data_IF_817788645886
#
_entry.id   IF_817788645886
#
_cell.length_a   1.000
_cell.length_b   1.000
_cell.length_c   1.000
_cell.angle_alpha   90.00
_cell.angle_beta   90.00
_cell.angle_gamma   90.00
#
_symmetry.space_group_name_H-M   'P 1'
#
loop_
_entity.id
_entity.type
_entity.pdbx_description
1 polymer ?
#
# COMPACT_ATOMS: atom_id res chain seq x y z
N UNK A 1 -25.86 14.98 -25.15
CA UNK A 1 -26.52 14.67 -24.05
C UNK A 1 -25.67 13.63 -23.12
N UNK A 2 -23.98 13.12 -23.39
CA UNK A 2 -23.19 12.39 -22.48
C UNK A 2 -22.67 13.09 -21.31
N UNK A 3 -22.89 14.24 -21.26
CA UNK A 3 -22.10 15.11 -20.10
C UNK A 3 -22.65 15.20 -18.47
N UNK A 4 -24.24 15.49 -19.08
CA UNK A 4 -25.04 15.49 -17.76
C UNK A 4 -24.98 14.45 -17.17
N UNK A 5 -24.75 13.10 -17.23
CA UNK A 5 -25.07 11.53 -16.54
C UNK A 5 -23.47 11.62 -15.74
N UNK A 6 -22.17 12.09 -16.44
CA UNK A 6 -21.29 11.95 -15.42
C UNK A 6 -20.82 12.67 -14.03
N UNK A 7 -22.22 13.71 -14.49
CA UNK A 7 -21.62 14.56 -13.07
C UNK A 7 -22.82 14.18 -12.26
N UNK A 8 -24.02 13.70 -12.75
CA UNK A 8 -24.93 13.41 -11.59
C UNK A 8 -23.74 11.54 -10.71
N UNK A 9 -23.80 11.52 -11.63
CA UNK A 9 -22.51 9.64 -10.99
C UNK A 9 -21.49 10.29 -10.34
N UNK A 10 -20.65 11.81 -10.61
CA UNK A 10 -19.76 11.85 -9.15
C UNK A 10 -20.70 12.84 -8.44
N UNK A 11 -21.62 13.38 -8.33
CA UNK A 11 -22.18 14.11 -6.92
C UNK A 11 -22.66 12.47 -6.00
N UNK A 12 -23.27 11.84 -6.77
CA UNK A 12 -23.70 10.48 -5.99
C UNK A 12 -22.46 9.64 -5.04
N UNK A 13 -21.81 9.61 -5.63
CA UNK A 13 -20.30 8.79 -5.34
C UNK A 13 -19.98 10.02 -4.00
N UNK A 14 -19.77 11.17 -4.36
CA UNK A 14 -19.63 12.57 -3.47
C UNK A 14 -20.45 12.23 -1.94
N UNK A 15 -22.03 12.12 -2.33
CA UNK A 15 -22.66 12.05 -1.35
C UNK A 15 -22.37 10.48 -0.49
N UNK A 16 -22.37 9.03 -1.63
CA UNK A 16 -21.73 8.31 -0.41
C UNK A 16 -20.74 8.67 0.54
N UNK A 17 -19.82 8.98 0.13
CA UNK A 17 -18.74 9.24 0.46
C UNK A 17 -18.36 10.46 2.24
N UNK A 18 -19.45 10.81 2.32
CA UNK A 18 -19.92 11.83 2.96
C UNK A 18 -21.02 11.30 4.47
N UNK A 19 -21.92 10.46 3.79
CA UNK A 19 -22.83 9.58 5.00
C UNK A 19 -22.16 8.36 5.71
N UNK A 20 -20.92 7.84 5.42
CA UNK A 20 -20.11 6.75 6.03
C UNK A 20 -19.29 7.79 7.36
N UNK A 21 -19.16 9.06 7.70
CA UNK A 21 -18.03 9.61 8.50
C UNK A 21 -19.17 9.80 10.10
N UNK A 22 -20.22 9.84 10.02
CA UNK A 22 -20.79 10.19 10.71
C UNK A 22 -21.45 8.82 11.68
N UNK A 23 -21.33 7.84 12.01
CA UNK A 23 -21.43 6.63 13.29
C UNK A 23 -20.09 6.54 14.07
N UNK A 24 -20.12 7.99 15.11
CA UNK A 24 -19.23 8.30 16.36
C UNK A 24 -19.81 7.12 16.97
N UNK A 25 -18.66 5.76 17.18
CA UNK A 25 -19.14 5.15 18.14
C UNK A 25 -18.03 5.94 19.77
N UNK A 26 -19.06 6.59 20.52
CA UNK A 26 -18.39 7.06 21.69
C UNK A 26 -18.14 6.42 22.91
N UNK A 27 -16.64 6.54 23.94
CA UNK A 27 -16.33 6.20 24.85
C UNK A 27 -16.32 4.69 25.51
N UNK A 28 -15.17 3.86 25.27
CA UNK A 28 -14.64 3.45 26.18
C UNK A 28 -13.52 3.31 26.35
N UNK A 29 -13.28 4.17 27.45
CA UNK A 29 -12.19 4.46 28.52
C UNK A 29 -12.57 3.18 29.60
N UNK A 30 -11.26 2.47 29.28
CA UNK A 30 -11.14 1.35 30.36
C UNK A 30 -9.92 0.55 30.23
N UNK A 31 -9.06 1.15 31.19
CA UNK A 31 -7.57 -0.02 31.19
C UNK A 31 -7.61 -1.63 31.47
N UNK A 32 -7.26 -2.27 30.08
CA UNK A 32 -6.57 -3.39 30.42
C UNK A 32 -5.04 -3.65 29.91
N UNK A 33 -4.40 -3.99 30.90
CA UNK A 33 -2.76 -4.75 30.23
C UNK A 33 -3.36 -5.91 29.40
N UNK A 34 -2.52 -6.21 28.28
CA UNK A 34 -2.77 -7.48 27.65
C UNK A 34 -1.92 -7.39 26.94
N UNK A 35 -0.51 -8.39 26.91
CA UNK A 35 0.37 -8.75 25.98
C UNK A 35 -0.20 -8.79 24.54
N UNK A 36 0.48 -8.07 23.08
CA UNK A 36 -0.25 -8.39 22.43
C UNK A 36 0.12 -9.80 22.13
N UNK A 37 -0.79 -10.55 21.60
CA UNK A 37 -0.70 -11.94 20.48
C UNK A 37 -1.54 -10.99 19.31
N UNK A 38 -0.49 -10.40 18.46
CA UNK A 38 -0.81 -10.26 16.99
C UNK A 38 -0.92 -11.71 16.39
N UNK A 39 -1.78 -12.16 15.29
CA UNK A 39 -1.46 -13.21 15.06
C UNK A 39 -0.68 -12.39 13.93
N UNK A 40 0.83 -12.64 13.80
CA UNK A 40 1.28 -13.04 12.63
C UNK A 40 1.09 -14.19 11.65
N UNK A 41 -0.04 -13.76 10.84
CA UNK A 41 -0.57 -14.32 9.75
C UNK A 41 0.90 -14.76 8.82
N UNK A 42 1.37 -16.00 8.75
CA UNK A 42 2.96 -16.27 8.91
C UNK A 42 2.44 -16.52 7.08
N UNK A 43 1.80 -15.94 6.09
CA UNK A 43 1.53 -15.87 4.35
C UNK A 43 2.33 -16.48 4.05
N UNK A 44 2.41 -17.56 3.88
CA UNK A 44 2.30 -19.05 2.57
C UNK A 44 1.03 -19.18 2.16
N UNK A 45 0.75 -18.35 1.62
CA UNK A 45 -0.65 -18.50 1.17
C UNK A 45 -0.49 -19.90 -0.30
N UNK A 46 -0.57 -20.50 -0.21
CA UNK A 46 -0.92 -21.63 -1.23
C UNK A 46 -1.84 -21.26 -2.23
N UNK A 47 -1.58 -20.37 -3.37
CA UNK A 47 -2.96 -19.63 -3.65
C UNK A 47 -3.86 -20.64 -4.61
N UNK A 48 -2.68 -21.39 -5.01
CA UNK A 48 -3.54 -22.49 -5.65
C UNK A 48 -4.80 -23.64 -4.68
N UNK A 49 -4.25 -24.14 -3.93
CA UNK A 49 -5.00 -24.73 -2.91
C UNK A 49 -6.25 -24.73 -2.57
N UNK A 50 -6.66 -22.93 -2.60
CA UNK A 50 -7.63 -22.45 -1.90
C UNK A 50 -9.14 -22.18 -3.17
N UNK A 51 -8.62 -22.27 -4.16
CA UNK A 51 -9.40 -21.97 -5.53
C UNK A 51 -9.84 -20.36 -5.18
N UNK A 52 -9.44 -19.65 -4.69
CA UNK A 52 -9.26 -18.52 -4.39
C UNK A 52 -8.29 -17.43 -5.45
N UNK A 53 -8.84 -16.63 -6.80
CA UNK A 53 -8.53 -16.02 -7.33
C UNK A 53 -7.66 -15.05 -6.56
N UNK A 54 -6.43 -14.74 -6.92
CA UNK A 54 -5.58 -13.86 -5.90
C UNK A 54 -4.33 -13.58 -6.93
N UNK A 55 -3.81 -12.44 -6.56
CA UNK A 55 -2.82 -11.49 -7.68
C UNK A 55 -1.68 -10.69 -6.08
N UNK A 56 -0.86 -11.17 -6.70
CA UNK A 56 0.24 -9.99 -5.87
C UNK A 56 0.65 -9.09 -6.78
N UNK A 57 0.44 -7.75 -6.20
CA UNK A 57 1.24 -6.26 -6.79
C UNK A 57 2.68 -6.62 -6.28
N UNK A 58 3.39 -6.28 -7.63
CA UNK A 58 4.38 -5.93 -6.96
C UNK A 58 5.29 -4.09 -7.37
N UNK A 59 6.05 -3.87 -7.61
CA UNK A 59 6.53 -2.28 -7.95
C UNK A 59 8.11 -2.01 -7.72
N UNK A 60 8.84 -2.17 -9.38
CA UNK A 60 10.22 -2.11 -9.22
C UNK A 60 10.65 -0.34 -9.57
N UNK A 61 12.00 -0.35 -9.24
CA UNK A 61 12.95 0.95 -9.56
C UNK A 61 11.92 1.91 -8.44
N UNK A 62 11.92 1.53 -7.41
CA UNK A 62 11.21 2.77 -6.57
C UNK A 62 12.52 3.26 -5.41
N UNK A 63 12.69 4.27 -4.41
CA UNK A 63 11.56 5.72 -4.78
C UNK A 63 11.26 6.10 -5.47
N UNK A 64 9.79 6.30 -6.06
CA UNK A 64 10.45 7.96 -6.70
C UNK A 64 9.37 8.80 -5.75
N UNK A 65 9.73 10.07 -5.74
CA UNK A 65 9.50 11.35 -5.07
C UNK A 65 8.23 11.30 -4.83
N UNK A 66 7.71 11.19 -6.60
CA UNK A 66 6.16 11.58 -7.25
C UNK A 66 5.54 10.30 -6.88
N UNK A 67 5.67 9.55 -7.61
CA UNK A 67 4.80 8.08 -8.07
C UNK A 67 5.17 7.44 -6.85
N UNK A 68 5.80 6.92 -6.19
CA UNK A 68 5.56 6.36 -4.75
C UNK A 68 4.30 6.51 -4.21
N UNK A 69 4.12 7.74 -4.29
CA UNK A 69 3.09 8.44 -3.12
C UNK A 69 1.75 8.60 -3.75
N UNK A 70 1.47 8.51 -5.10
CA UNK A 70 0.52 8.54 -6.03
C UNK A 70 -0.35 7.06 -5.72
N UNK A 71 0.57 6.18 -5.83
CA UNK A 71 0.75 4.89 -5.79
C UNK A 71 0.38 4.12 -4.28
N UNK A 72 0.87 4.82 -2.91
CA UNK A 72 0.42 4.47 -1.70
C UNK A 72 -1.02 4.97 -1.34
N UNK A 73 -1.27 6.04 -1.99
CA UNK A 73 -3.09 6.93 -2.03
C UNK A 73 -3.83 5.87 -2.49
N UNK A 74 -3.46 5.18 -4.22
CA UNK A 74 -4.58 4.29 -4.13
C UNK A 74 -4.70 2.73 -3.44
N UNK A 75 -3.43 2.33 -2.93
CA UNK A 75 -3.14 1.14 -2.06
C UNK A 75 -4.09 1.33 -0.56
N UNK A 76 -3.72 2.94 -0.18
CA UNK A 76 -4.98 3.04 0.86
C UNK A 76 -6.29 2.90 0.85
N UNK A 77 -6.56 3.67 -0.43
CA UNK A 77 -8.08 3.84 -1.20
C UNK A 77 -8.17 2.34 -1.07
N UNK A 78 -7.95 1.80 -1.75
CA UNK A 78 -8.72 0.47 -1.67
C UNK A 78 -8.37 -0.98 -1.03
N UNK A 79 -7.29 -0.59 0.32
CA UNK A 79 -7.09 -1.16 1.31
C UNK A 79 -6.19 -2.77 0.85
N UNK A 80 -5.08 -2.26 -0.33
CA UNK A 80 -4.48 -3.08 -0.52
C UNK A 80 -2.95 -3.12 0.26
N UNK A 81 -2.39 -4.28 -0.32
CA UNK A 81 -1.00 -4.41 -0.15
C UNK A 81 -0.13 -4.60 -1.26
N UNK A 82 0.99 -4.38 -1.15
CA UNK A 82 2.14 -4.43 -2.36
C UNK A 82 3.95 -4.44 -1.57
N UNK A 83 4.51 -5.49 -2.60
CA UNK A 83 5.64 -4.98 -2.43
C UNK A 83 6.30 -4.17 -3.19
N UNK A 84 7.26 -3.90 -3.31
CA UNK A 84 8.03 -2.44 -3.38
C UNK A 84 9.41 -2.65 -3.57
N UNK A 85 10.10 -3.16 -4.62
CA UNK A 85 11.84 -3.27 -5.04
C UNK A 85 12.11 -1.88 -5.12
N UNK A 86 13.22 -1.54 -3.83
CA UNK A 86 14.14 -0.36 -3.96
C UNK A 86 14.82 -0.36 -4.60
N UNK A 87 15.62 0.57 -5.78
CA UNK A 87 16.96 0.62 -6.07
C UNK A 87 17.42 1.35 -4.97
N UNK A 88 18.30 1.23 -4.44
CA UNK A 88 19.55 2.00 -3.09
C UNK A 88 19.83 3.49 -2.96
N UNK A 89 19.83 3.52 -4.36
CA UNK A 89 20.88 4.47 -4.75
C UNK A 89 19.87 5.80 -4.95
N UNK A 90 18.29 5.46 -4.94
CA UNK A 90 17.47 6.28 -5.09
C UNK A 90 16.68 6.49 -4.24
N UNK A 91 17.48 6.04 -2.78
CA UNK A 91 16.85 5.95 -1.55
C UNK A 91 17.91 7.22 -0.99
N UNK A 92 16.99 8.55 -0.48
CA UNK A 92 18.07 9.74 -0.43
C UNK A 92 16.99 10.83 0.88
N UNK A 93 17.39 11.54 0.50
CA UNK A 93 16.72 12.39 2.20
C UNK A 93 15.30 12.93 1.03
N UNK A 94 14.99 13.63 -0.07
CA UNK A 94 13.60 13.56 -0.27
C UNK A 94 12.96 12.41 -1.09
N UNK A 95 13.32 11.02 -0.69
CA UNK A 95 12.29 9.62 -1.13
C UNK A 95 12.64 9.08 0.07
N UNK A 96 13.60 9.32 1.38
CA UNK A 96 13.16 8.66 2.35
C UNK A 96 11.64 8.78 3.03
N UNK A 97 11.24 9.90 3.14
CA UNK A 97 10.03 9.93 3.62
C UNK A 97 8.28 9.09 2.66
N UNK A 98 8.74 9.03 1.58
CA UNK A 98 7.80 8.07 1.16
C UNK A 98 8.41 6.59 1.29
N UNK A 99 9.34 5.93 1.48
CA UNK A 99 10.09 4.49 2.13
C UNK A 99 9.29 4.67 2.76
N UNK A 100 9.51 5.58 3.95
CA UNK A 100 8.77 5.54 5.64
C UNK A 100 7.36 5.50 5.75
N UNK A 101 6.97 6.07 4.93
CA UNK A 101 5.38 5.53 4.50
C UNK A 101 4.83 4.39 4.57
N UNK A 102 5.54 3.74 3.22
CA UNK A 102 5.04 2.71 2.48
C UNK A 102 5.24 1.61 3.78
N UNK A 103 6.14 1.44 4.66
CA UNK A 103 6.69 0.67 5.82
C UNK A 103 5.79 1.18 6.71
N UNK A 104 5.48 2.40 7.28
CA UNK A 104 4.13 2.90 8.01
C UNK A 104 2.80 2.10 7.62
N UNK A 105 2.48 2.10 6.62
CA UNK A 105 1.09 1.46 5.96
C UNK A 105 1.34 0.03 5.57
N UNK A 106 2.29 -0.60 6.06
CA UNK A 106 2.44 -2.26 6.15
C UNK A 106 2.83 -2.69 4.57
N UNK A 107 3.60 -1.88 3.75
CA UNK A 107 4.10 -2.89 2.35
C UNK A 107 4.92 -3.24 3.35
N UNK A 108 5.32 -4.35 2.05
CA UNK A 108 6.94 -4.70 2.13
C UNK A 108 7.59 -4.14 1.34
N UNK A 109 9.02 -4.13 1.99
CA UNK A 109 10.37 -2.91 1.30
C UNK A 109 10.95 -4.37 0.81
N UNK A 110 11.47 -4.36 -0.38
CA UNK A 110 12.18 -5.51 -0.59
C UNK A 110 13.84 -4.66 -1.52
N UNK A 111 14.64 -5.73 -2.26
CA UNK A 111 15.73 -5.23 -2.24
C UNK A 111 15.87 -4.79 -4.20
N UNK A 112 15.76 -4.30 -5.03
CA UNK A 112 16.05 -3.98 -6.49
C UNK A 112 17.70 -3.44 -6.69
N UNK A 113 18.73 -4.31 -6.35
CA UNK A 113 19.70 -3.77 -6.05
C UNK A 113 20.09 -2.43 -5.20
N UNK A 114 21.69 -1.93 -5.60
CA UNK A 114 21.93 -0.67 -5.43
C UNK A 114 21.97 -0.14 -6.45
N UNK A 115 21.99 -0.41 -7.64
CA UNK A 115 22.71 0.76 -8.59
C UNK A 115 22.14 0.37 -9.72
N UNK A 116 20.89 -0.87 -9.46
CA UNK A 116 20.29 -1.39 -11.04
C UNK A 116 21.53 -1.63 -11.84
N UNK A 117 22.09 -2.01 -11.91
CA UNK A 117 23.40 -2.88 -12.70
C UNK A 117 22.91 -3.99 -13.01
N UNK A 118 23.52 -4.29 -14.47
CA UNK A 118 22.51 -5.41 -15.10
C UNK A 118 24.02 -6.80 -13.97
N UNK A 119 22.80 -7.41 -13.32
CA UNK A 119 23.51 -8.36 -12.62
C UNK A 119 24.12 -9.61 -13.28
N UNK A 120 24.00 -10.01 -14.25
CA UNK A 120 24.34 -11.40 -15.19
C UNK A 120 26.17 -10.25 -15.52
N UNK A 121 26.65 -9.28 -15.79
CA UNK A 121 27.59 -8.64 -16.00
C UNK A 121 28.55 -8.26 -14.94
N UNK A 122 28.31 -9.05 -13.70
CA UNK A 122 28.64 -7.87 -12.14
C UNK A 122 29.66 -9.57 -11.83
N UNK A 123 30.81 -9.01 -11.38
CA UNK A 123 31.87 -10.45 -10.86
C UNK A 123 31.28 -11.28 -9.98
N UNK A 124 31.14 -12.19 -9.41
CA UNK A 124 30.74 -13.14 -8.13
C UNK A 124 31.87 -12.47 -7.22
#
# INVERSE_FOLDING_TARGET
MMKAENEKLYEVNRMRKRVSVLISALTAGLTAIGCGMLPQDSGTINAAENGKKLIALTFDDGPNTTTTNDVLDLLAEYDAKASFFLIGDNINSASAASVKRAYDMGMEIDNHSKTHSNMSKMTA
#
